data_IF_362750661953
#
_entry.id   IF_362750661953
#
_cell.length_a   1.000
_cell.length_b   1.000
_cell.length_c   1.000
_cell.angle_alpha   90.00
_cell.angle_beta   90.00
_cell.angle_gamma   90.00
#
_symmetry.space_group_name_H-M   'P 1'
#
loop_
_entity.id
_entity.type
_entity.pdbx_description
1 polymer ?
#
# COMPACT_ATOMS: atom_id res chain seq x y z
N UNK A 1 30.93 17.57 42.98
CA UNK A 1 31.70 17.35 41.57
C UNK A 1 30.20 16.25 41.12
N UNK A 2 29.86 15.32 41.68
CA UNK A 2 28.71 14.15 41.84
C UNK A 2 27.46 14.18 41.63
N UNK A 3 26.98 15.63 41.96
CA UNK A 3 25.63 15.79 41.97
C UNK A 3 25.91 16.72 40.48
N UNK A 4 26.99 17.30 40.04
CA UNK A 4 26.62 18.02 38.59
C UNK A 4 26.21 17.31 37.33
N UNK A 5 27.41 15.77 37.97
CA UNK A 5 27.62 14.24 36.53
C UNK A 5 25.99 13.98 36.51
N UNK A 6 25.18 13.92 37.68
CA UNK A 6 24.12 13.16 37.93
C UNK A 6 22.80 13.99 37.01
N UNK A 7 23.01 15.41 37.29
CA UNK A 7 21.92 15.91 36.47
C UNK A 7 22.35 16.27 35.58
N UNK A 8 23.52 16.54 34.84
CA UNK A 8 23.88 16.28 33.92
C UNK A 8 23.53 14.90 32.85
N UNK A 9 23.41 13.99 33.65
CA UNK A 9 23.21 12.28 33.17
C UNK A 9 21.14 12.42 32.50
N UNK A 10 21.12 12.83 34.14
CA UNK A 10 19.65 12.87 34.13
C UNK A 10 18.99 13.64 32.61
N UNK A 11 19.29 14.96 33.17
CA UNK A 11 19.29 15.84 31.41
C UNK A 11 18.96 15.43 30.01
N UNK A 12 20.07 14.51 29.57
CA UNK A 12 20.46 14.33 28.76
C UNK A 12 19.88 12.83 28.14
N UNK A 13 19.71 12.32 29.10
CA UNK A 13 18.57 10.79 28.80
C UNK A 13 17.21 11.43 28.62
N UNK A 14 16.55 11.95 29.36
CA UNK A 14 15.33 12.75 29.37
C UNK A 14 15.62 13.65 27.80
N UNK A 15 16.53 14.26 27.54
CA UNK A 15 15.90 15.12 26.15
C UNK A 15 15.95 13.85 25.38
N UNK A 16 16.68 13.38 24.99
CA UNK A 16 16.87 11.93 23.77
C UNK A 16 15.77 11.48 24.50
N UNK A 17 15.32 10.97 25.33
CA UNK A 17 13.49 10.18 25.31
C UNK A 17 12.76 11.23 24.47
N UNK A 18 12.58 12.49 24.55
CA UNK A 18 11.84 13.51 24.03
C UNK A 18 12.30 13.62 22.58
N UNK A 19 12.93 13.86 22.27
CA UNK A 19 13.51 13.87 20.83
C UNK A 19 13.34 12.82 20.13
N UNK A 20 13.22 11.38 20.99
CA UNK A 20 12.93 10.07 19.94
C UNK A 20 11.60 9.84 19.91
N UNK A 21 10.56 10.69 21.33
CA UNK A 21 9.23 10.57 21.04
C UNK A 21 8.82 11.38 19.64
N UNK A 22 9.35 12.28 19.38
CA UNK A 22 9.39 13.19 18.66
C UNK A 22 9.68 13.11 17.28
N UNK A 23 10.10 12.55 16.80
CA UNK A 23 10.90 11.57 15.58
C UNK A 23 9.84 10.70 15.63
N UNK A 24 9.09 9.81 16.27
CA UNK A 24 8.71 8.87 16.77
C UNK A 24 7.37 9.45 15.51
N UNK A 25 6.92 9.97 16.18
CA UNK A 25 5.27 10.96 16.19
C UNK A 25 5.47 11.59 14.44
N UNK A 26 6.67 12.19 14.25
CA UNK A 26 6.56 12.82 12.59
C UNK A 26 6.51 11.78 11.64
N UNK A 27 7.49 10.60 12.34
CA UNK A 27 7.36 9.40 11.14
C UNK A 27 6.01 8.94 11.04
N UNK A 28 5.66 8.59 12.17
CA UNK A 28 3.81 8.01 12.08
C UNK A 28 2.77 8.86 11.41
N UNK A 29 2.65 10.48 11.53
CA UNK A 29 2.33 11.94 10.95
C UNK A 29 2.70 11.26 9.36
N UNK A 30 4.06 11.39 8.90
CA UNK A 30 4.10 11.11 7.37
C UNK A 30 3.77 9.60 6.90
N UNK A 31 3.78 8.48 7.52
CA UNK A 31 3.15 7.70 6.58
C UNK A 31 2.02 7.51 6.87
N UNK A 32 1.04 7.97 8.12
CA UNK A 32 -0.44 8.19 8.10
C UNK A 32 -0.51 8.95 6.80
N UNK A 33 -0.17 10.16 6.36
CA UNK A 33 -0.58 11.23 5.28
C UNK A 33 -0.51 10.00 3.72
N UNK A 34 0.61 9.66 3.92
CA UNK A 34 1.05 9.00 2.50
C UNK A 34 -0.02 7.75 2.38
N UNK A 35 -0.68 7.07 3.30
CA UNK A 35 -1.58 6.37 3.07
C UNK A 35 -2.58 6.67 3.29
N UNK A 36 -3.07 8.14 3.75
CA UNK A 36 -4.49 8.78 3.00
C UNK A 36 -4.32 9.01 1.75
N UNK A 37 -2.95 9.62 1.40
CA UNK A 37 -3.04 9.35 -0.37
C UNK A 37 -3.05 8.69 -1.23
N UNK A 38 -2.91 7.42 -0.63
CA UNK A 38 -2.84 6.27 -1.03
C UNK A 38 -4.19 6.10 -1.76
N UNK A 39 -4.94 5.84 -0.19
CA UNK A 39 -6.66 5.50 -0.07
C UNK A 39 -7.40 6.61 -1.24
N UNK A 40 -7.08 7.97 -1.21
CA UNK A 40 -7.64 9.00 -2.06
C UNK A 40 -7.34 8.14 -3.52
N UNK A 41 -6.50 7.93 -4.03
CA UNK A 41 -6.00 7.78 -5.25
C UNK A 41 -6.92 6.57 -5.55
N UNK A 42 -6.93 5.29 -4.82
CA UNK A 42 -7.75 4.29 -4.83
C UNK A 42 -9.50 4.68 -4.69
N UNK A 43 -9.63 5.28 -4.06
CA UNK A 43 -11.64 5.90 -3.90
C UNK A 43 -11.41 6.60 -4.91
N UNK A 44 -10.87 7.55 -5.85
CA UNK A 44 -10.96 8.33 -6.98
C UNK A 44 -11.04 7.53 -8.09
N UNK A 45 -10.58 6.71 -8.11
CA UNK A 45 -10.80 5.30 -9.07
C UNK A 45 -12.20 4.84 -8.92
N UNK A 46 -12.09 4.25 -7.80
CA UNK A 46 -13.53 3.55 -7.89
C UNK A 46 -14.68 4.73 -8.15
N UNK A 47 -14.91 5.80 -7.25
CA UNK A 47 -16.10 6.43 -7.38
C UNK A 47 -15.95 7.14 -8.15
N UNK A 48 -15.40 7.56 -9.14
CA UNK A 48 -15.29 8.61 -10.83
C UNK A 48 -15.11 7.44 -11.95
N UNK A 49 -14.70 6.65 -11.75
CA UNK A 49 -14.66 5.77 -12.73
C UNK A 49 -15.40 4.20 -12.53
N UNK A 50 -15.36 3.36 -12.13
CA UNK A 50 -15.68 1.85 -11.71
C UNK A 50 -16.98 1.81 -11.08
N UNK A 51 -17.10 2.77 -10.60
CA UNK A 51 -18.83 3.00 -10.25
C UNK A 51 -19.56 3.86 -11.60
N UNK A 52 -19.14 4.69 -12.23
CA UNK A 52 -19.86 5.34 -13.11
C UNK A 52 -19.61 4.77 -14.54
N UNK A 53 -19.08 4.39 -15.09
CA UNK A 53 -18.95 3.61 -16.40
C UNK A 53 -18.87 2.33 -16.53
N UNK A 54 -19.55 1.94 -17.59
CA UNK A 54 -19.78 0.20 -18.00
C UNK A 54 -18.62 -0.06 -18.45
N UNK A 55 -18.07 -1.51 -17.84
CA UNK A 55 -16.81 -2.11 -17.79
C UNK A 55 -16.65 -2.24 -19.07
N UNK A 56 -18.03 -2.75 -20.25
CA UNK A 56 -18.23 -2.61 -21.56
C UNK A 56 -17.86 -1.69 -22.46
N UNK A 57 -17.68 -0.29 -22.15
CA UNK A 57 -17.91 0.99 -22.38
C UNK A 57 -16.13 1.19 -23.16
N UNK A 58 -15.88 1.27 -24.28
CA UNK A 58 -14.48 1.64 -24.61
C UNK A 58 -14.26 2.82 -23.64
N UNK A 59 -14.59 3.61 -23.38
CA UNK A 59 -14.20 4.42 -22.80
C UNK A 59 -13.31 4.52 -21.40
N UNK A 60 -14.11 3.42 -20.46
CA UNK A 60 -13.87 2.86 -19.23
C UNK A 60 -12.89 2.50 -19.30
N UNK A 61 -11.80 1.52 -20.48
CA UNK A 61 -10.34 1.46 -20.31
C UNK A 61 -9.42 2.01 -20.77
N UNK A 62 -9.98 2.99 -21.77
CA UNK A 62 -9.11 4.23 -21.79
C UNK A 62 -8.95 4.94 -20.36
N UNK A 63 -9.86 5.47 -19.88
CA UNK A 63 -9.64 6.23 -18.47
C UNK A 63 -9.08 5.81 -17.48
N UNK A 64 -9.34 4.37 -16.94
CA UNK A 64 -8.26 3.33 -16.06
C UNK A 64 -6.79 3.17 -17.03
N UNK A 65 -6.29 3.10 -18.65
CA UNK A 65 -5.31 3.30 -19.04
C UNK A 65 -5.02 4.68 -18.41
N UNK A 66 -5.21 5.94 -18.53
CA UNK A 66 -5.12 7.21 -18.32
C UNK A 66 -4.73 7.38 -16.70
N UNK A 67 -6.19 6.78 -15.93
CA UNK A 67 -5.14 7.00 -14.51
C UNK A 67 -4.29 5.88 -13.84
N UNK A 68 -3.67 5.12 -14.30
CA UNK A 68 -1.96 4.71 -14.30
C UNK A 68 -1.07 5.38 -15.09
N UNK A 69 -1.36 5.96 -16.36
CA UNK A 69 -0.42 6.58 -16.95
C UNK A 69 0.07 8.04 -16.41
N UNK A 70 -0.90 8.54 -15.77
CA UNK A 70 -0.98 9.72 -14.92
C UNK A 70 -0.02 9.51 -13.21
N UNK A 71 -0.15 8.55 -13.03
CA UNK A 71 0.43 7.80 -11.34
C UNK A 71 1.33 6.35 -11.80
N UNK A 72 1.76 6.71 -12.81
CA UNK A 72 2.73 5.76 -13.72
C UNK A 72 4.43 5.54 -12.43
N UNK A 73 4.68 6.53 -11.93
CA UNK A 73 5.43 6.57 -10.68
C UNK A 73 5.12 5.98 -9.07
N UNK A 74 3.83 5.93 -8.73
CA UNK A 74 3.21 5.51 -7.99
C UNK A 74 2.44 4.21 -7.53
N UNK A 75 1.51 3.89 -9.15
CA UNK A 75 0.62 3.05 -9.45
C UNK A 75 1.63 1.99 -9.93
N UNK A 76 2.02 0.53 -9.27
CA UNK A 76 2.42 -0.04 -10.73
C UNK A 76 1.37 -0.98 -11.42
N UNK A 77 0.18 -1.14 -11.14
CA UNK A 77 -1.08 -1.46 -11.73
C UNK A 77 -2.31 -1.90 -11.25
N UNK A 78 -3.59 -1.92 -12.17
CA UNK A 78 -4.73 -2.00 -11.84
C UNK A 78 -5.13 -3.21 -12.31
N UNK A 79 -5.91 -4.00 -11.45
CA UNK A 79 -6.77 -4.96 -11.78
C UNK A 79 -8.42 -5.02 -11.08
N UNK A 80 -9.73 -5.11 -12.27
CA UNK A 80 -10.84 -5.50 -11.38
C UNK A 80 -11.39 -7.07 -11.52
N UNK A 81 -11.71 -8.00 -10.40
CA UNK A 81 -12.49 -8.91 -10.29
C UNK A 81 -13.62 -9.21 -9.91
N UNK A 82 -14.39 -10.31 -11.03
CA UNK A 82 -15.44 -10.13 -10.05
C UNK A 82 -15.77 -10.85 -8.79
N UNK A 83 -16.94 -11.42 -8.60
CA UNK A 83 -16.68 -12.21 -6.59
C UNK A 83 -16.09 -13.65 -6.83
N UNK A 84 -16.24 -14.22 -7.50
CA UNK A 84 -15.45 -15.46 -7.95
C UNK A 84 -13.84 -15.56 -8.41
N UNK A 85 -13.06 -14.14 -8.36
CA UNK A 85 -11.69 -13.80 -8.46
C UNK A 85 -11.88 -14.38 -10.30
N UNK A 86 -12.78 -14.03 -11.40
CA UNK A 86 -12.49 -13.83 -12.38
C UNK A 86 -11.84 -12.64 -13.06
N UNK A 87 -10.64 -12.12 -13.50
CA UNK A 87 -9.90 -11.05 -14.05
C UNK A 87 -11.70 -10.44 -15.14
N UNK A 88 -12.13 -9.35 -14.89
CA UNK A 88 -12.71 -8.56 -15.87
C UNK A 88 -12.00 -7.55 -16.40
N UNK A 89 -10.29 -6.92 -15.92
CA UNK A 89 -9.74 -6.42 -16.75
C UNK A 89 -8.81 -6.28 -15.95
N UNK A 90 -7.52 -6.05 -16.38
CA UNK A 90 -5.94 -5.11 -15.71
C UNK A 90 -5.16 -4.47 -17.00
N UNK A 91 -4.64 -4.10 -16.24
CA UNK A 91 -3.61 -3.11 -16.88
C UNK A 91 -2.43 -3.84 -17.38
N UNK A 92 -1.47 -3.59 -17.85
CA UNK A 92 -0.45 -4.24 -18.63
C UNK A 92 0.89 -5.39 -17.95
N UNK A 93 0.74 -4.49 -16.84
CA UNK A 93 1.62 -5.04 -15.72
C UNK A 93 1.08 -6.14 -14.90
N UNK A 94 -0.24 -6.10 -15.28
CA UNK A 94 -0.66 -7.49 -14.63
C UNK A 94 -1.06 -8.46 -15.28
N UNK A 95 -1.19 -9.74 -14.79
CA UNK A 95 -1.71 -11.40 -15.34
C UNK A 95 -3.11 -11.04 -15.52
N UNK A 96 -3.59 -11.96 -16.04
CA UNK A 96 -5.55 -12.11 -16.29
C UNK A 96 -5.46 -13.48 -15.41
N UNK A 97 -5.29 -13.77 -14.61
CA UNK A 97 -5.29 -15.02 -13.64
C UNK A 97 -6.23 -14.52 -12.67
N UNK A 98 -6.88 -16.02 -12.64
CA UNK A 98 -8.57 -16.03 -11.37
C UNK A 98 -7.31 -15.90 -10.15
N UNK A 99 -8.06 -15.08 -9.18
CA UNK A 99 -7.58 -14.64 -7.87
C UNK A 99 -8.13 -14.95 -6.53
N UNK A 100 -8.81 -16.27 -7.18
CA UNK A 100 -10.15 -16.54 -5.82
C UNK A 100 -9.29 -16.87 -4.74
N UNK A 101 -8.13 -17.60 -4.51
CA UNK A 101 -7.66 -18.17 -3.07
C UNK A 101 -6.72 -17.12 -2.96
N UNK A 102 -5.84 -16.04 -3.53
CA UNK A 102 -5.47 -15.21 -2.57
C UNK A 102 -6.02 -14.44 -1.48
N UNK A 103 -5.17 -14.13 -0.57
CA UNK A 103 -5.53 -13.65 0.80
C UNK A 103 -6.24 -12.11 0.81
N UNK A 104 -5.58 -11.17 -0.13
CA UNK A 104 -5.89 -9.55 -0.18
C UNK A 104 -7.49 -10.09 -0.86
N UNK A 105 -7.89 -10.74 -1.76
CA UNK A 105 -9.01 -11.32 -2.60
C UNK A 105 -10.34 -11.10 -1.59
N UNK A 106 -9.91 -12.73 -0.57
CA UNK A 106 -10.59 -12.81 0.27
C UNK A 106 -11.01 -11.65 1.09
N UNK A 107 -10.05 -11.05 1.58
CA UNK A 107 -10.03 -10.14 2.67
C UNK A 107 -11.08 -9.17 2.36
N UNK A 108 -10.81 -8.27 0.90
CA UNK A 108 -11.41 -7.57 0.41
C UNK A 108 -13.42 -8.12 0.48
N UNK A 109 -13.31 -8.89 -0.01
CA UNK A 109 -14.61 -9.42 -0.24
C UNK A 109 -15.43 -9.89 1.38
N UNK A 110 -14.72 -10.25 2.70
CA UNK A 110 -15.06 -9.92 3.88
C UNK A 110 -15.15 -8.63 4.43
N UNK A 111 -14.54 -7.63 4.03
CA UNK A 111 -14.43 -6.22 4.56
C UNK A 111 -14.64 -5.66 3.44
N UNK A 112 -16.26 -5.43 3.29
CA UNK A 112 -17.23 -4.78 2.22
C UNK A 112 -16.95 -2.74 2.35
N UNK A 113 -16.42 -2.54 3.29
CA UNK A 113 -16.75 -0.76 3.89
C UNK A 113 -14.82 -0.38 4.09
N UNK A 114 -14.04 -1.88 3.88
CA UNK A 114 -12.69 -1.16 4.21
C UNK A 114 -11.61 -1.33 3.08
N UNK A 115 -10.93 -0.84 3.01
CA UNK A 115 -9.50 -0.90 2.32
C UNK A 115 -8.24 -2.24 3.00
N UNK A 116 -8.64 -2.92 2.31
CA UNK A 116 -7.47 -3.83 2.88
C UNK A 116 -6.25 -3.91 2.00
N UNK A 117 -4.88 -4.05 3.06
CA UNK A 117 -3.90 -4.03 2.92
C UNK A 117 -3.18 -5.40 2.51
N UNK A 118 -1.67 -5.56 1.54
CA UNK A 118 -0.86 -6.67 1.89
C UNK A 118 0.46 -5.92 1.15
N UNK A 119 0.98 -7.18 1.07
CA UNK A 119 2.18 -6.61 0.09
C UNK A 119 2.53 -7.52 -0.94
N UNK A 120 3.17 -7.36 -2.32
CA UNK A 120 3.63 -7.87 -2.93
C UNK A 120 5.31 -7.79 -3.35
N UNK A 121 6.07 -9.42 -3.64
CA UNK A 121 7.31 -9.02 -4.38
C UNK A 121 7.58 -8.92 -5.64
N UNK A 122 7.48 -8.30 -6.36
CA UNK A 122 8.19 -7.98 -7.70
C UNK A 122 9.22 -8.53 -8.10
N UNK A 123 10.07 -9.59 -9.00
CA UNK A 123 11.16 -10.25 -8.97
C UNK A 123 11.35 -10.15 -10.54
N UNK A 124 12.51 -9.19 -10.65
CA UNK A 124 13.32 -9.06 -12.24
C UNK A 124 15.00 -9.74 -12.20
N UNK A 125 15.16 -9.75 -13.34
CA UNK A 125 16.52 -10.51 -13.15
C UNK A 125 17.46 -9.31 -12.72
N UNK A 126 17.25 -8.67 -12.30
CA UNK A 126 18.46 -7.70 -11.58
C UNK A 126 18.00 -7.08 -10.33
N UNK A 127 16.47 -7.55 -10.05
CA UNK A 127 15.81 -6.28 -8.95
C UNK A 127 15.31 -6.82 -8.45
N UNK A 128 14.93 -7.08 -7.12
CA UNK A 128 13.64 -7.23 -6.59
C UNK A 128 12.97 -5.84 -5.56
N UNK A 129 11.49 -5.86 -6.41
CA UNK A 129 11.27 -4.26 -5.64
C UNK A 129 9.68 -5.06 -5.31
N UNK A 130 9.21 -4.12 -4.01
CA UNK A 130 8.03 -4.65 -3.59
C UNK A 130 6.69 -3.69 -3.81
N UNK A 131 5.95 -4.05 -3.98
CA UNK A 131 4.79 -2.93 -3.67
C UNK A 131 3.84 -3.72 -2.86
N UNK A 132 2.70 -2.60 -2.52
CA UNK A 132 1.98 -2.82 -1.66
C UNK A 132 0.69 -3.30 -2.69
N UNK A 133 0.02 -4.23 -1.93
CA UNK A 133 -1.35 -4.52 -2.84
C UNK A 133 -2.16 -4.38 -1.82
N UNK A 134 -3.36 -3.20 -2.69
CA UNK A 134 -4.27 -2.64 -2.10
C UNK A 134 -5.86 -2.97 -2.72
N UNK A 135 -6.39 -3.46 -2.10
CA UNK A 135 -7.70 -4.12 -2.03
C UNK A 135 -8.90 -3.45 -1.71
N UNK A 136 -10.34 -3.48 -2.34
CA UNK A 136 -11.28 -3.32 -1.67
C UNK A 136 -12.38 -3.81 -2.66
N UNK A 137 -13.99 -4.38 -2.02
CA UNK A 137 -14.63 -4.52 -2.39
C UNK A 137 -15.31 -3.23 -3.08
N UNK A 138 -15.63 -3.92 -4.23
CA UNK A 138 -16.50 -2.91 -5.48
C UNK A 138 -17.51 -3.21 -5.94
N UNK A 139 -18.80 -2.01 -6.07
CA UNK A 139 -19.45 -2.14 -6.99
C UNK A 139 -19.18 -1.57 -8.46
N UNK A 140 -19.39 -2.34 -9.76
CA UNK A 140 -19.53 -1.90 -11.04
C UNK A 140 -20.62 -2.15 -12.02
N UNK A 141 -20.54 -1.52 -13.34
CA UNK A 141 -21.63 -1.66 -14.24
C UNK A 141 -21.44 -2.58 -15.33
N UNK A 142 -21.69 -3.60 -15.39
CA UNK A 142 -21.81 -4.32 -16.87
C UNK A 142 -23.07 -4.68 -17.22
N UNK A 143 -22.99 -4.59 -18.57
CA UNK A 143 -24.38 -4.26 -19.50
C UNK A 143 -25.35 -4.12 -18.72
N UNK A 144 -25.18 -2.36 -18.33
CA UNK A 144 -26.43 -1.21 -17.65
C UNK A 144 -26.82 -2.27 -16.36
N UNK A 145 -26.05 -3.36 -15.75
CA UNK A 145 -26.66 -4.19 -14.82
C UNK A 145 -25.62 -3.68 -13.20
N UNK A 146 -25.80 -3.35 -12.66
CA UNK A 146 -24.79 -3.03 -11.11
C UNK A 146 -24.56 -4.42 -10.61
N UNK A 147 -23.36 -4.84 -10.46
CA UNK A 147 -22.44 -6.37 -9.87
C UNK A 147 -21.35 -5.83 -8.75
N UNK A 148 -21.10 -7.04 -8.48
CA UNK A 148 -19.84 -6.78 -7.63
C UNK A 148 -18.48 -7.38 -7.43
N UNK A 149 -17.50 -6.83 -7.11
CA UNK A 149 -16.46 -7.37 -7.50
C UNK A 149 -15.38 -7.08 -6.56
N UNK A 150 -14.31 -7.33 -6.57
CA UNK A 150 -13.12 -6.61 -5.94
C UNK A 150 -11.79 -5.99 -7.15
N UNK A 151 -11.69 -4.22 -6.98
CA UNK A 151 -10.58 -3.47 -7.06
C UNK A 151 -9.37 -3.43 -6.52
N UNK A 152 -8.28 -4.37 -7.57
CA UNK A 152 -6.44 -4.58 -7.02
C UNK A 152 -6.03 -2.87 -7.25
N UNK A 153 -4.99 -2.52 -6.85
CA UNK A 153 -4.32 -1.47 -7.02
C UNK A 153 -3.33 -2.26 -6.65
N UNK A 154 -1.96 -2.64 -6.85
CA UNK A 154 -0.58 -2.33 -6.88
C UNK A 154 0.35 -1.13 -6.76
N UNK A 155 0.69 -0.96 -5.78
CA UNK A 155 1.30 0.67 -5.60
C UNK A 155 2.97 0.36 -5.02
N UNK A 156 3.63 1.03 -5.73
CA UNK A 156 5.25 0.91 -5.36
C UNK A 156 5.26 1.89 -4.07
N UNK A 157 6.57 1.21 -3.30
CA UNK A 157 7.07 1.38 -2.27
C UNK A 157 7.43 2.68 -1.63
N UNK A 158 8.14 3.03 -3.05
CA UNK A 158 9.31 3.70 -3.30
C UNK A 158 9.10 5.32 -2.62
N UNK A 159 8.13 5.49 -2.36
CA UNK A 159 7.48 6.50 -0.78
C UNK A 159 7.47 6.45 0.36
N UNK A 160 7.32 5.26 0.79
CA UNK A 160 7.49 4.90 2.04
C UNK A 160 8.83 4.54 2.50
N UNK A 161 9.89 3.67 1.39
CA UNK A 161 11.56 3.81 1.53
C UNK A 161 11.93 5.75 1.19
N UNK A 162 11.63 6.19 0.82
CA UNK A 162 11.59 7.46 0.99
C UNK A 162 11.54 8.01 2.75
N UNK A 163 10.52 7.90 3.19
CA UNK A 163 10.30 8.28 4.24
C UNK A 163 10.91 7.43 5.56
N UNK A 164 11.20 5.83 5.42
CA UNK A 164 11.63 5.08 6.54
C UNK A 164 13.30 5.55 5.99
N UNK A 165 13.93 5.29 5.16
CA UNK A 165 14.97 5.97 5.16
C UNK A 165 15.50 7.45 5.56
N UNK A 166 14.92 8.13 5.57
CA UNK A 166 15.50 9.19 6.09
C UNK A 166 15.22 9.21 7.57
N UNK A 167 14.69 8.40 8.80
CA UNK A 167 14.63 7.91 10.11
C UNK A 167 15.75 7.23 10.12
N UNK A 168 15.85 6.54 9.39
CA UNK A 168 17.16 4.66 9.44
C UNK A 168 18.67 5.28 9.85
N UNK A 169 19.16 6.75 9.59
CA UNK A 169 20.36 7.11 9.41
C UNK A 169 20.55 7.54 11.04
N UNK A 170 19.60 7.87 11.77
CA UNK A 170 19.94 8.45 12.84
C UNK A 170 20.28 7.87 14.18
N UNK A 171 19.66 6.34 14.48
CA UNK A 171 20.60 6.22 15.83
C UNK A 171 20.60 4.29 15.54
N UNK A 172 21.41 3.16 14.51
CA UNK A 172 21.65 1.84 14.88
C UNK A 172 19.94 1.54 14.52
N UNK A 173 19.07 2.11 14.19
CA UNK A 173 17.64 1.72 14.62
C UNK A 173 17.31 1.61 13.02
N UNK A 174 16.08 0.51 13.24
CA UNK A 174 14.86 0.49 11.42
C UNK A 174 13.54 0.42 11.91
N UNK A 175 12.76 0.76 11.09
CA UNK A 175 11.59 0.85 11.01
C UNK A 175 10.87 0.09 10.25
N UNK A 176 9.77 -0.90 10.14
CA UNK A 176 9.01 -1.77 9.53
C UNK A 176 7.70 -1.53 9.91
N UNK A 177 6.57 -1.93 9.29
CA UNK A 177 5.28 -1.93 8.92
C UNK A 177 4.62 -3.16 9.32
N UNK A 178 3.73 -2.99 10.04
CA UNK A 178 3.18 -4.68 9.97
C UNK A 178 1.47 -3.77 9.21
N UNK A 179 0.64 -4.92 8.48
CA UNK A 179 -1.25 -4.89 8.77
C UNK A 179 -1.57 -5.75 9.71
N UNK A 180 -2.80 -5.77 9.75
CA UNK A 180 -3.63 -5.69 11.16
C UNK A 180 -3.26 -7.08 11.67
N UNK A 181 -3.23 -8.09 10.47
CA UNK A 181 -2.43 -9.63 10.80
C UNK A 181 -1.08 -9.94 11.37
N UNK A 182 -0.57 -9.00 11.82
CA UNK A 182 1.03 -8.87 11.91
C UNK A 182 1.90 -9.49 11.19
N UNK A 183 1.52 -9.13 9.75
CA UNK A 183 2.18 -9.91 8.55
C UNK A 183 2.73 -8.33 8.30
N UNK A 184 4.25 -8.52 7.68
CA UNK A 184 5.10 -7.58 7.03
C UNK A 184 4.72 -6.96 5.65
N UNK A 185 4.05 -5.48 5.91
CA UNK A 185 4.00 -5.06 4.76
C UNK A 185 4.83 -4.13 4.18
N UNK A 186 6.25 -3.65 5.31
CA UNK A 186 7.21 -3.23 4.68
C UNK A 186 8.55 -3.56 5.53
N UNK A 187 9.82 -4.57 5.46
CA UNK A 187 11.00 -4.22 6.34
C UNK A 187 12.02 -4.12 5.06
N UNK A 188 12.84 -3.37 6.14
CA UNK A 188 14.22 -2.89 5.34
C UNK A 188 15.20 -3.99 4.92
N UNK A 189 15.00 -4.96 5.61
CA UNK A 189 15.75 -6.65 5.67
C UNK A 189 14.85 -7.41 4.71
N UNK A 190 13.93 -7.52 4.17
CA UNK A 190 13.07 -8.39 3.91
C UNK A 190 13.73 -9.34 3.03
N UNK A 191 14.73 -9.17 2.23
CA UNK A 191 15.73 -10.23 1.39
C UNK A 191 15.63 -11.28 2.29
N UNK A 192 16.73 -11.06 3.64
CA UNK A 192 17.25 -11.75 4.61
C UNK A 192 15.76 -12.68 5.62
N UNK A 193 15.08 -11.99 5.16
CA UNK A 193 13.95 -12.65 6.24
C UNK A 193 13.20 -13.79 5.66
N UNK A 194 13.09 -13.76 4.39
CA UNK A 194 12.64 -14.49 3.20
C UNK A 194 13.22 -15.31 3.27
N UNK A 195 14.16 -15.48 3.11
CA UNK A 195 15.55 -16.68 2.86
C UNK A 195 15.64 -17.87 4.19
N UNK A 196 15.06 -17.87 5.48
CA UNK A 196 15.20 -18.39 6.55
C UNK A 196 14.43 -19.47 6.92
#
# INVERSE_FOLDING_TARGET
>A
MILFSHYISTYLVRKTIEETSRQKNVLAQNIENEIDSINSIMNNIYYNTIKKYDIQDKNFKTILANEITSNSETIYGLALYDTDGKNLWHSNNLTSTSMQNESWFTQAKDNIETICYGSKKLVYPDNVKQVFQISRYVEYINHGKMKSGVLLMQYYTDSIDAILEHYKNTQNSYCYLLDNTSNFLYHPFIKEISSG
#
